data_IF_982198441981
#
_entry.id   IF_982198441981
#
_cell.length_a   1.000
_cell.length_b   1.000
_cell.length_c   1.000
_cell.angle_alpha   90.00
_cell.angle_beta   90.00
_cell.angle_gamma   90.00
#
_symmetry.space_group_name_H-M   'P 1'
#
loop_
_entity.id
_entity.type
_entity.pdbx_description
1 polymer ?
#
# COMPACT_ATOMS: atom_id res chain seq x y z
N UNK A 1 -14.49 -16.93 18.87
CA UNK A 1 -13.99 -17.47 20.39
C UNK A 1 -12.84 -17.93 20.60
N UNK A 2 -13.12 -18.68 20.26
CA UNK A 2 -10.92 -19.38 20.12
C UNK A 2 -9.86 -18.16 19.24
N UNK A 3 -10.26 -17.87 18.55
CA UNK A 3 -9.37 -16.76 17.96
C UNK A 3 -9.03 -15.42 18.72
N UNK A 4 -10.48 -14.95 19.08
CA UNK A 4 -10.44 -13.48 20.33
C UNK A 4 -9.56 -13.60 21.37
N UNK A 5 -10.13 -14.69 22.22
CA UNK A 5 -9.02 -15.13 23.60
C UNK A 5 -7.79 -15.50 23.18
N UNK A 6 -6.98 -15.78 21.68
CA UNK A 6 -5.46 -15.88 21.68
C UNK A 6 -4.97 -14.51 21.65
N UNK A 7 -6.01 -13.51 20.85
CA UNK A 7 -5.28 -12.23 20.43
C UNK A 7 -5.28 -11.46 21.59
N UNK A 8 -6.76 -11.57 22.49
CA UNK A 8 -6.75 -10.86 23.83
C UNK A 8 -5.51 -11.33 24.87
N UNK A 9 -4.72 -12.42 24.85
CA UNK A 9 -3.65 -13.04 25.45
C UNK A 9 -2.18 -12.27 25.02
N UNK A 10 -1.96 -12.30 23.95
CA UNK A 10 -0.66 -11.67 23.19
C UNK A 10 -0.74 -10.06 22.92
N UNK A 11 -2.16 -9.89 23.07
CA UNK A 11 -2.48 -7.82 22.93
C UNK A 11 -2.78 -7.17 24.21
N UNK A 12 -2.92 -7.79 25.40
CA UNK A 12 -3.53 -6.60 26.32
C UNK A 12 -4.93 -5.71 25.88
N UNK A 13 -5.29 -5.92 24.59
CA UNK A 13 -6.43 -4.86 23.79
C UNK A 13 -7.47 -6.00 23.68
N UNK A 14 -8.76 -5.45 24.18
CA UNK A 14 -10.12 -5.74 24.32
C UNK A 14 -10.55 -5.36 21.97
N UNK A 15 -10.35 -6.42 21.37
CA UNK A 15 -10.61 -5.96 19.73
C UNK A 15 -12.26 -6.62 19.63
N UNK A 16 -13.08 -5.50 19.73
CA UNK A 16 -14.06 -5.81 19.33
C UNK A 16 -14.46 -6.46 17.50
N UNK A 17 -15.60 -7.82 17.95
CA UNK A 17 -15.27 -8.33 16.47
C UNK A 17 -15.39 -8.13 15.05
N UNK A 18 -16.49 -6.24 15.31
CA UNK A 18 -16.57 -5.67 14.32
C UNK A 18 -15.65 -4.70 13.64
N UNK A 19 -14.26 -4.52 14.46
CA UNK A 19 -12.91 -3.76 14.44
C UNK A 19 -12.17 -4.67 12.91
N UNK A 20 -12.45 -6.25 13.48
CA UNK A 20 -11.55 -7.36 12.38
C UNK A 20 -12.28 -7.10 11.12
N UNK A 21 -13.78 -6.86 10.90
CA UNK A 21 -14.11 -6.37 9.29
C UNK A 21 -13.63 -5.21 8.91
N UNK A 22 -13.35 -4.07 9.65
CA UNK A 22 -13.25 -2.77 8.99
C UNK A 22 -11.59 -2.70 8.58
N UNK A 23 -10.83 -3.29 9.46
CA UNK A 23 -9.58 -4.13 9.11
C UNK A 23 -9.24 -5.16 7.29
N UNK A 24 -10.05 -5.57 7.90
CA UNK A 24 -10.44 -7.04 6.24
C UNK A 24 -11.22 -5.86 5.04
N UNK A 25 -11.59 -4.60 5.43
CA UNK A 25 -11.70 -3.42 4.71
C UNK A 25 -10.74 -3.12 3.70
N UNK A 26 -9.63 -3.14 4.34
CA UNK A 26 -8.07 -2.72 4.18
C UNK A 26 -7.51 -3.40 2.53
N UNK A 27 -8.21 -5.22 2.98
CA UNK A 27 -7.34 -5.86 1.67
C UNK A 27 -8.37 -5.34 0.28
N UNK A 28 -8.92 -4.58 0.57
CA UNK A 28 -9.46 -3.57 -1.18
C UNK A 28 -8.48 -3.21 -1.53
N UNK A 29 -7.04 -2.59 -0.64
CA UNK A 29 -5.81 -2.17 -1.45
C UNK A 29 -5.52 -2.68 -2.14
N UNK A 30 -5.78 -4.09 -1.64
CA UNK A 30 -4.89 -5.23 -2.65
C UNK A 30 -5.69 -5.44 -4.08
N UNK A 31 -6.84 -4.90 -4.31
CA UNK A 31 -7.23 -4.39 -5.57
C UNK A 31 -7.24 -3.90 -6.39
N UNK A 32 -5.86 -2.59 -6.01
CA UNK A 32 -5.35 -1.35 -6.64
C UNK A 32 -4.47 -2.33 -7.26
N UNK A 33 -3.53 -3.08 -7.04
CA UNK A 33 -2.84 -3.82 -7.76
C UNK A 33 -3.27 -4.11 -9.05
N UNK A 34 -4.33 -4.76 -9.23
CA UNK A 34 -5.10 -4.94 -10.28
C UNK A 34 -5.97 -3.32 -11.11
N UNK A 35 -5.32 -2.86 -10.48
CA UNK A 35 -6.14 -1.64 -11.54
C UNK A 35 -4.94 -1.07 -12.75
N UNK A 36 -3.76 -1.77 -13.17
CA UNK A 36 -2.99 -1.75 -14.17
C UNK A 36 -3.93 -2.10 -15.25
N UNK A 37 -4.62 -3.38 -15.67
CA UNK A 37 -5.15 -3.56 -16.70
C UNK A 37 -6.46 -3.33 -16.68
N UNK A 38 -7.05 -2.27 -15.95
CA UNK A 38 -8.65 -1.81 -15.82
C UNK A 38 -8.27 -0.41 -16.58
N UNK A 39 -7.52 0.19 -15.91
CA UNK A 39 -7.13 1.76 -16.39
C UNK A 39 -5.88 1.47 -18.06
N UNK A 40 -5.62 0.62 -18.45
CA UNK A 40 -5.56 0.04 -19.66
C UNK A 40 -6.78 -0.19 -20.71
N UNK A 41 -7.71 -0.67 -19.71
CA UNK A 41 -9.03 -0.76 -20.88
C UNK A 41 -10.04 0.34 -20.85
N UNK A 42 -9.48 0.95 -19.97
CA UNK A 42 -10.23 2.16 -19.64
C UNK A 42 -9.97 3.57 -20.35
N UNK A 43 -8.79 3.56 -20.73
CA UNK A 43 -7.80 4.54 -21.26
C UNK A 43 -7.15 4.13 -22.27
N UNK A 44 -7.42 3.68 -23.70
CA UNK A 44 -6.91 2.57 -24.83
C UNK A 44 -5.84 3.88 -25.12
N UNK A 45 -6.51 5.33 -25.52
CA UNK A 45 -5.70 6.52 -26.12
C UNK A 45 -4.30 7.06 -25.01
N UNK A 46 -4.03 6.44 -24.18
CA UNK A 46 -2.79 6.78 -23.31
C UNK A 46 -1.50 5.85 -23.44
N UNK A 47 -0.55 6.75 -23.78
CA UNK A 47 0.88 5.60 -24.15
C UNK A 47 0.54 4.74 -22.90
N UNK A 48 1.35 3.28 -23.10
CA UNK A 48 1.26 2.64 -22.27
C UNK A 48 2.10 2.72 -20.82
N UNK A 49 3.10 3.33 -21.66
CA UNK A 49 4.50 3.91 -20.50
C UNK A 49 3.75 4.70 -19.37
N UNK A 50 2.86 6.09 -19.61
CA UNK A 50 2.22 6.94 -18.57
C UNK A 50 1.30 6.35 -18.35
N UNK A 51 0.22 5.34 -18.70
CA UNK A 51 0.05 4.50 -17.69
C UNK A 51 -0.12 3.86 -15.97
N UNK A 52 1.73 3.27 -16.48
CA UNK A 52 1.71 2.78 -15.36
C UNK A 52 2.37 3.31 -14.66
N UNK A 53 3.22 4.69 -14.99
CA UNK A 53 3.47 5.54 -14.14
C UNK A 53 2.65 6.07 -13.00
N UNK A 54 1.84 6.53 -13.37
CA UNK A 54 0.25 7.00 -12.85
C UNK A 54 -0.25 6.16 -12.03
N UNK A 55 -0.38 4.97 -12.41
CA UNK A 55 -1.02 3.65 -11.54
C UNK A 55 0.20 3.37 -10.92
N UNK A 56 1.35 3.60 -10.46
CA UNK A 56 2.31 3.05 -9.47
C UNK A 56 2.20 4.45 -8.74
N UNK A 57 2.11 5.92 -8.79
CA UNK A 57 2.03 7.11 -8.19
C UNK A 57 1.10 7.10 -7.34
N UNK A 58 -0.25 6.56 -7.93
CA UNK A 58 -1.53 6.35 -7.08
C UNK A 58 -1.49 5.38 -6.35
N UNK A 59 -0.84 3.97 -6.39
CA UNK A 59 -0.94 3.19 -5.53
C UNK A 59 0.21 3.42 -4.46
N UNK A 60 1.44 3.99 -4.49
CA UNK A 60 2.40 4.84 -3.56
C UNK A 60 1.55 5.41 -2.89
N UNK A 61 0.83 6.81 -3.44
CA UNK A 61 0.22 7.62 -2.40
C UNK A 61 -0.71 6.75 -1.54
N UNK A 62 -1.92 5.92 -2.04
CA UNK A 62 -3.03 4.72 -1.37
C UNK A 62 -2.27 4.77 -0.28
N UNK A 63 -1.42 4.10 -0.77
CA UNK A 63 -1.04 2.84 0.32
C UNK A 63 -0.03 3.18 2.01
N UNK A 64 0.33 4.67 1.52
CA UNK A 64 0.70 5.50 2.68
C UNK A 64 -0.58 5.98 3.37
N UNK A 65 -1.47 6.53 2.54
CA UNK A 65 -2.78 7.01 3.42
C UNK A 65 -3.55 6.00 4.05
N UNK A 66 -3.19 4.87 3.44
CA UNK A 66 -3.80 3.77 4.42
C UNK A 66 -2.92 2.97 5.45
N UNK A 67 -2.01 2.97 5.38
CA UNK A 67 -0.61 2.86 6.31
C UNK A 67 -1.07 3.92 7.59
N UNK A 68 -1.20 5.24 7.03
CA UNK A 68 -1.20 6.49 7.76
C UNK A 68 -2.60 6.34 9.11
N UNK A 69 -3.91 5.64 7.68
CA UNK A 69 -5.18 5.23 8.64
C UNK A 69 -4.97 4.37 9.91
N UNK A 70 -4.43 3.34 8.97
CA UNK A 70 -4.33 2.55 10.29
C UNK A 70 -3.60 2.04 11.17
N UNK A 71 -3.01 3.52 11.28
CA UNK A 71 -2.07 3.35 12.71
C UNK A 71 -2.56 4.71 13.19
N UNK A 72 -3.50 4.92 12.65
CA UNK A 72 -4.13 6.19 13.61
C UNK A 72 -5.26 5.71 13.71
N UNK A 73 -5.96 4.70 13.18
CA UNK A 73 -6.77 4.18 13.91
C UNK A 73 -6.37 3.14 15.15
N UNK A 74 -5.60 2.73 14.96
CA UNK A 74 -4.74 1.62 16.21
C UNK A 74 -4.71 2.48 17.43
N UNK A 75 -3.60 3.98 17.02
CA UNK A 75 -3.06 4.42 18.28
C UNK A 75 -4.04 5.15 18.81
N UNK A 76 -4.44 5.77 18.01
CA UNK A 76 -5.41 6.98 17.68
C UNK A 76 -6.60 7.32 18.56
N UNK A 77 -7.55 6.01 18.45
CA UNK A 77 -8.71 5.56 19.53
C UNK A 77 -7.96 5.57 21.11
N UNK A 78 -6.86 5.22 21.24
CA UNK A 78 -6.63 5.35 22.53
C UNK A 78 -5.70 6.31 23.15
N UNK A 79 -6.10 7.59 23.90
CA UNK A 79 -5.44 8.96 24.19
C UNK A 79 -4.66 8.22 25.11
N UNK A 80 -4.11 7.33 25.76
CA UNK A 80 -3.13 7.19 26.35
C UNK A 80 -1.45 7.01 25.81
N UNK A 81 -1.39 7.44 24.36
CA UNK A 81 -0.61 7.10 23.55
C UNK A 81 0.04 8.64 23.95
N UNK A 82 0.51 9.05 24.97
CA UNK A 82 1.12 10.26 25.35
C UNK A 82 0.93 11.69 24.40
N UNK A 83 1.63 12.61 25.12
CA UNK A 83 1.13 14.28 24.17
C UNK A 83 1.88 14.51 22.98
N UNK A 84 2.53 13.37 22.26
CA UNK A 84 3.01 13.34 20.80
C UNK A 84 2.30 13.08 19.71
N UNK A 85 1.50 12.35 19.87
CA UNK A 85 -0.06 12.63 19.00
C UNK A 85 -1.32 13.56 19.13
N UNK A 86 -0.83 15.05 18.91
CA UNK A 86 -1.63 16.00 19.21
C UNK A 86 -2.77 16.35 17.71
N UNK A 87 -1.76 16.13 16.95
CA UNK A 87 -2.63 16.33 15.20
C UNK A 87 -2.81 14.96 14.98
N UNK A 88 -4.16 14.26 15.36
CA UNK A 88 -5.15 13.03 14.58
C UNK A 88 -4.44 12.85 13.43
N UNK A 89 -4.27 13.89 12.17
CA UNK A 89 -4.22 12.93 10.65
C UNK A 89 -3.05 13.10 10.33
N UNK A 90 -2.44 14.85 10.16
CA UNK A 90 -1.40 14.92 9.77
C UNK A 90 0.01 14.13 10.20
N UNK A 91 0.31 13.55 11.51
CA UNK A 91 1.25 13.26 12.74
C UNK A 91 1.85 11.77 11.86
N UNK A 92 0.66 10.82 11.48
CA UNK A 92 0.24 9.94 11.42
C UNK A 92 0.61 9.60 10.01
N UNK A 93 0.41 10.50 8.93
CA UNK A 93 0.81 10.67 7.65
C UNK A 93 2.32 10.84 7.57
N UNK A 94 2.72 11.94 7.81
CA UNK A 94 4.11 12.22 8.18
C UNK A 94 5.48 10.64 8.93
N UNK A 95 4.48 10.07 9.85
CA UNK A 95 4.89 8.82 10.23
C UNK A 95 4.99 7.69 9.22
N UNK A 96 3.92 7.52 8.15
CA UNK A 96 4.03 6.63 7.21
C UNK A 96 4.39 6.94 6.01
N UNK A 97 5.06 7.88 5.43
CA UNK A 97 6.26 8.73 5.17
C UNK A 97 7.76 8.37 5.52
N UNK A 98 7.86 8.50 6.80
CA UNK A 98 9.41 8.46 7.37
C UNK A 98 9.42 6.99 6.81
N UNK A 99 8.15 5.76 7.53
CA UNK A 99 8.96 4.72 7.77
C UNK A 99 8.90 4.07 6.29
N UNK A 100 8.10 4.25 5.17
CA UNK A 100 8.49 3.74 3.97
C UNK A 100 9.34 4.34 3.04
N UNK A 101 9.78 5.64 3.72
CA UNK A 101 11.28 6.50 3.29
C UNK A 101 11.90 5.26 3.46
N UNK A 102 12.35 4.84 4.66
CA UNK A 102 13.22 3.85 5.34
C UNK A 102 14.18 5.00 5.84
N UNK A 103 13.56 6.15 6.17
CA UNK A 103 14.01 7.51 7.15
C UNK A 103 14.19 6.56 8.51
N UNK A 104 12.73 6.17 9.12
CA UNK A 104 13.03 6.04 10.26
C UNK A 104 13.23 6.80 11.40
N UNK A 105 12.59 7.91 11.62
CA UNK A 105 13.76 9.04 12.68
C UNK A 105 13.16 9.18 14.34
N UNK A 106 12.40 7.92 14.17
CA UNK A 106 11.88 7.34 15.64
C UNK A 106 11.13 8.34 16.68
N UNK A 107 10.59 9.66 16.32
CA UNK A 107 10.15 10.58 17.18
C UNK A 107 8.93 10.01 16.79
N UNK A 108 8.06 9.47 16.36
CA UNK A 108 6.72 8.48 16.36
C UNK A 108 6.98 6.83 16.44
N UNK A 109 6.49 6.29 17.32
CA UNK A 109 6.62 4.96 16.71
C UNK A 109 5.44 4.88 17.62
N UNK A 110 4.92 2.92 17.34
CA UNK A 110 3.61 2.63 17.62
C UNK A 110 3.95 1.86 19.15
N UNK A 111 3.10 1.88 19.99
CA UNK A 111 2.91 1.47 21.29
C UNK A 111 2.55 0.45 21.07
N UNK A 112 1.37 0.06 21.01
CA UNK A 112 0.73 -1.21 20.93
C UNK A 112 1.52 -2.26 20.31
N UNK A 113 1.37 -3.38 20.89
CA UNK A 113 1.74 -4.61 20.20
C UNK A 113 1.20 -5.16 19.03
N UNK A 114 -0.24 -5.06 18.40
CA UNK A 114 -0.69 -4.51 16.99
C UNK A 114 -0.50 -3.92 16.23
N UNK A 115 -0.28 -2.95 16.28
CA UNK A 115 0.10 -2.11 16.00
C UNK A 115 1.81 -1.99 15.30
N UNK A 116 2.45 -2.36 16.13
CA UNK A 116 4.26 -3.00 16.00
C UNK A 116 4.00 -4.24 14.81
N UNK A 117 3.26 -5.06 15.10
CA UNK A 117 3.14 -6.41 14.13
C UNK A 117 2.58 -5.72 12.57
N UNK A 118 1.77 -4.94 12.82
CA UNK A 118 1.09 -4.24 12.07
C UNK A 118 2.10 -3.45 10.54
N UNK A 119 2.67 -2.93 11.54
CA UNK A 119 3.97 -2.19 10.58
C UNK A 119 5.12 -2.86 10.07
N UNK A 120 5.33 -4.05 11.10
CA UNK A 120 6.33 -4.44 10.30
C UNK A 120 5.94 -5.26 8.92
N UNK A 121 4.79 -5.87 9.06
CA UNK A 121 4.09 -6.33 8.08
C UNK A 121 4.09 -5.53 6.66
N UNK A 122 3.63 -4.05 7.24
CA UNK A 122 3.05 -3.52 5.92
C UNK A 122 5.13 -2.91 5.36
N UNK A 123 5.82 -2.83 6.19
CA UNK A 123 7.54 -2.66 5.84
C UNK A 123 7.53 -3.76 4.70
N UNK A 124 7.55 -5.05 5.26
CA UNK A 124 7.82 -5.58 4.36
C UNK A 124 6.90 -6.40 2.86
N UNK A 125 5.97 -5.90 2.99
CA UNK A 125 5.27 -5.41 1.81
C UNK A 125 5.27 -3.88 0.41
N UNK A 126 5.63 -3.29 1.33
CA UNK A 126 5.86 -1.84 0.87
C UNK A 126 7.91 -2.13 0.36
N UNK A 127 8.81 -3.46 0.92
CA UNK A 127 9.66 -3.43 0.08
C UNK A 127 9.83 -4.13 -0.82
N UNK A 128 9.12 -5.54 -0.81
CA UNK A 128 8.85 -6.59 -1.83
C UNK A 128 8.33 -5.46 -3.33
N UNK A 129 7.49 -4.63 -2.94
CA UNK A 129 6.39 -4.15 -3.68
C UNK A 129 6.78 -3.34 -4.99
N UNK A 130 7.55 -2.61 -4.24
CA UNK A 130 7.69 -1.28 -4.92
C UNK A 130 8.72 -1.62 -5.83
N UNK A 131 9.75 -2.44 -5.88
CA UNK A 131 10.88 -3.02 -7.05
C UNK A 131 10.36 -3.91 -7.59
N UNK A 132 9.50 -4.46 -7.72
CA UNK A 132 8.40 -5.50 -8.45
C UNK A 132 7.95 -4.40 -9.81
N UNK A 133 7.06 -3.48 -9.07
CA UNK A 133 6.16 -2.42 -10.03
C UNK A 133 7.83 -1.37 -10.88
N UNK A 134 8.74 -1.76 -10.46
CA UNK A 134 9.92 -0.46 -11.02
C UNK A 134 10.15 -1.14 -12.50
N UNK A 135 10.48 -2.72 -12.09
CA UNK A 135 11.17 -3.13 -12.68
C UNK A 135 10.09 -3.72 -14.16
N UNK A 136 8.88 -3.59 -13.67
CA UNK A 136 8.10 -3.68 -15.05
C UNK A 136 8.21 -2.44 -15.63
N UNK A 137 8.35 -0.94 -15.16
CA UNK A 137 8.48 -0.04 -15.73
C UNK A 137 9.76 0.35 -16.46
N UNK A 138 11.11 -0.24 -16.03
CA UNK A 138 12.12 -0.58 -16.59
C UNK A 138 11.75 -1.19 -18.00
N UNK A 139 11.43 -2.31 -17.95
CA UNK A 139 11.55 -3.03 -18.95
C UNK A 139 10.24 -2.34 -20.24
N UNK A 140 9.12 -1.96 -19.93
CA UNK A 140 8.20 -0.71 -20.73
C UNK A 140 9.42 0.53 -20.90
N UNK A 141 10.64 0.36 -20.47
CA UNK A 141 11.92 1.66 -21.23
C UNK A 141 12.69 0.87 -22.01
N UNK A 142 13.37 0.00 -21.23
CA UNK A 142 13.95 -1.02 -22.09
C UNK A 142 13.55 -1.76 -23.46
N UNK A 143 12.33 -1.94 -23.34
CA UNK A 143 11.51 -2.48 -24.47
C UNK A 143 11.70 -1.52 -26.07
N UNK A 144 12.86 -2.55 -26.99
CA UNK A 144 12.94 -1.69 -28.35
C UNK A 144 11.69 -1.55 -28.86
N UNK A 145 11.37 -0.35 -29.57
CA UNK A 145 10.13 0.23 -30.17
C UNK A 145 9.70 -1.43 -31.33
N UNK A 146 9.41 -2.25 -30.89
CA UNK A 146 8.87 -3.20 -31.94
C UNK A 146 7.78 -2.85 -32.79
N UNK A 147 8.22 -2.98 -34.05
CA UNK A 147 7.66 -2.32 -35.17
C UNK A 147 6.00 -2.63 -34.71
N UNK A 148 5.65 -1.80 -34.69
CA UNK A 148 3.79 -1.68 -35.00
C UNK A 148 3.79 -2.04 -37.08
N UNK A 149 3.83 -3.35 -37.01
CA UNK A 149 3.51 -3.46 -38.72
C UNK A 149 4.95 -4.14 -39.52
N UNK A 150 4.99 -5.21 -39.16
CA UNK A 150 5.22 -6.35 -40.21
C UNK A 150 3.38 -6.67 -41.08
N UNK A 151 3.18 -5.93 -42.33
CA UNK A 151 1.85 -6.84 -42.62
C UNK A 151 2.05 -7.91 -43.40
N UNK A 152 1.37 -9.17 -42.79
CA UNK A 152 1.14 -10.58 -43.47
C UNK A 152 1.47 -9.90 -44.39
N UNK A 153 2.39 -10.05 -45.56
CA UNK A 153 2.93 -10.78 -47.06
C UNK A 153 2.33 -11.87 -47.22
N UNK A 154 0.83 -11.52 -47.62
CA UNK A 154 -0.38 -12.38 -48.07
C UNK A 154 -0.06 -12.29 -49.57
N UNK A 155 1.41 -12.42 -50.31
CA UNK A 155 1.04 -12.71 -51.77
C UNK A 155 2.73 -13.51 -52.14
N UNK A 156 3.22 -14.60 -50.69
CA UNK A 156 3.91 -15.41 -51.56
C UNK A 156 2.82 -16.41 -51.46
N UNK A 157 2.75 -17.06 -53.29
CA UNK A 157 2.44 -17.68 -54.00
C UNK A 157 0.62 -18.36 -53.34
#
# INVERSE_FOLDING_TARGET
>A
LVSSQFFEDITGYHIEPTQYLLAFGYFRFFRLYGITPVLRKAFPHVSPSRIQVIAIVLAITSTLLVFAGLMWYLEGENSDSGPEFNSLFPDFFYFAIVTFSTVGYGDFSPTYNVSRIVAIIAIIVVVVWIPLETSTLIRLLVAPVTQIGSLPSVWER
#
